data_IF_678156320963
#
_entry.id   IF_678156320963
#
_cell.length_a   1.000
_cell.length_b   1.000
_cell.length_c   1.000
_cell.angle_alpha   90.00
_cell.angle_beta   90.00
_cell.angle_gamma   90.00
#
_symmetry.space_group_name_H-M   'P 1'
#
loop_
_entity.id
_entity.type
_entity.pdbx_description
1 polymer ?
#
# COMPACT_ATOMS: atom_id res chain seq x y z
N UNK A 1 -15.05 2.84 -15.74
CA UNK A 1 -15.61 1.69 -14.57
C UNK A 1 -14.68 2.20 -13.82
N UNK A 2 -15.68 2.31 -12.34
CA UNK A 2 -15.52 2.93 -10.74
C UNK A 2 -13.65 1.87 -10.64
N UNK A 3 -12.81 2.69 -10.11
CA UNK A 3 -12.20 1.78 -8.90
C UNK A 3 -12.53 0.72 -8.15
N UNK A 4 -12.05 -0.87 -8.42
CA UNK A 4 -12.59 -1.83 -7.48
C UNK A 4 -11.40 -2.49 -7.42
N UNK A 5 -11.57 -2.64 -5.79
CA UNK A 5 -9.95 -3.23 -5.52
C UNK A 5 -10.32 -4.44 -4.29
N UNK A 6 -9.51 -5.67 -4.04
CA UNK A 6 -9.60 -6.28 -3.58
C UNK A 6 -7.92 -6.49 -2.51
N UNK A 7 -7.17 -5.65 -2.37
CA UNK A 7 -6.01 -5.70 -1.55
C UNK A 7 -6.44 -4.61 -0.31
N UNK A 8 -6.17 -4.96 0.68
CA UNK A 8 -6.62 -4.33 1.33
C UNK A 8 -5.97 -2.52 1.92
N UNK A 9 -4.26 -2.45 0.99
CA UNK A 9 -3.76 -1.41 0.93
C UNK A 9 -4.60 -0.61 -0.23
N UNK A 10 -4.92 -1.37 -1.56
CA UNK A 10 -5.84 -0.27 -2.53
C UNK A 10 -6.69 -0.02 -1.70
N UNK A 11 -7.31 -0.08 -0.93
CA UNK A 11 -8.63 -0.32 -0.18
C UNK A 11 -8.72 1.22 0.99
N UNK A 12 -7.51 1.21 1.20
CA UNK A 12 -7.57 1.89 2.25
C UNK A 12 -6.54 3.18 2.00
N UNK A 13 -5.64 2.99 0.35
CA UNK A 13 -5.13 4.02 -0.56
C UNK A 13 -6.47 4.66 -1.24
N UNK A 14 -7.48 4.22 -1.48
CA UNK A 14 -8.86 4.60 -2.30
C UNK A 14 -9.77 5.01 -1.25
N UNK A 15 -9.60 5.07 -0.04
CA UNK A 15 -10.14 5.76 0.94
C UNK A 15 -9.46 7.04 1.06
N UNK A 16 -8.32 6.94 1.67
CA UNK A 16 -7.54 8.41 1.83
C UNK A 16 -7.16 9.34 0.44
N UNK A 17 -7.66 8.44 -0.83
CA UNK A 17 -7.68 9.33 -1.56
C UNK A 17 -8.87 10.18 -2.19
N UNK A 18 -10.23 9.20 -1.74
CA UNK A 18 -11.69 10.01 -1.66
C UNK A 18 -11.70 10.81 -1.08
N UNK A 19 -11.09 11.27 0.40
CA UNK A 19 -11.03 11.95 1.58
C UNK A 19 -10.41 13.06 0.88
N UNK A 20 -9.47 12.99 -0.15
CA UNK A 20 -8.73 14.21 -0.53
C UNK A 20 -9.22 14.70 -1.81
N UNK A 21 -10.69 14.47 -1.86
CA UNK A 21 -11.38 15.31 -3.21
C UNK A 21 -10.61 14.86 -4.36
N UNK A 22 -10.09 12.77 -4.47
CA UNK A 22 -10.14 11.92 -5.73
C UNK A 22 -11.31 11.82 -6.44
N UNK A 23 -12.55 11.89 -5.63
CA UNK A 23 -13.86 11.75 -6.13
C UNK A 23 -13.78 12.99 -7.35
N UNK A 24 -13.68 14.07 -7.45
CA UNK A 24 -13.99 14.75 -8.65
C UNK A 24 -13.41 15.00 -9.81
N UNK A 25 -12.12 13.90 -9.49
CA UNK A 25 -11.63 13.23 -10.68
C UNK A 25 -12.22 13.03 -11.54
N UNK A 26 -12.06 12.67 -13.27
CA UNK A 26 -13.04 11.73 -13.64
C UNK A 26 -12.51 10.68 -13.76
N UNK A 27 -13.29 9.54 -14.46
CA UNK A 27 -13.12 7.88 -14.14
C UNK A 27 -11.36 7.73 -15.26
N UNK A 28 -10.90 8.47 -16.58
CA UNK A 28 -9.90 8.05 -16.69
C UNK A 28 -8.73 8.53 -16.07
N UNK A 29 -8.22 9.89 -15.19
CA UNK A 29 -7.77 10.39 -14.90
C UNK A 29 -7.35 9.45 -13.28
N UNK A 30 -8.68 9.31 -13.08
CA UNK A 30 -8.62 7.85 -11.28
C UNK A 30 -8.12 6.95 -11.82
N UNK A 31 -8.17 5.76 -12.81
CA UNK A 31 -7.74 5.38 -13.73
C UNK A 31 -6.05 5.32 -13.79
N UNK A 32 -5.96 6.38 -14.73
CA UNK A 32 -4.28 6.66 -14.44
C UNK A 32 -3.70 6.76 -12.98
N UNK A 33 -4.02 7.46 -12.44
CA UNK A 33 -3.27 7.91 -11.69
C UNK A 33 -3.41 7.00 -9.99
N UNK A 34 -4.99 6.20 -9.70
CA UNK A 34 -4.83 5.03 -8.48
C UNK A 34 -3.64 4.06 -8.80
N UNK A 35 -3.26 3.69 -9.61
CA UNK A 35 -2.25 2.76 -9.60
C UNK A 35 -0.53 3.24 -9.47
N UNK A 36 -0.37 4.29 -9.42
CA UNK A 36 0.86 5.18 -9.54
C UNK A 36 0.72 5.45 -7.38
N UNK A 37 -0.29 5.96 -7.02
CA UNK A 37 -0.35 6.28 -5.31
C UNK A 37 -0.15 4.56 -4.70
N UNK A 38 -0.97 3.45 -5.09
CA UNK A 38 -0.97 2.42 -4.56
C UNK A 38 0.62 1.67 -4.73
N UNK A 39 1.23 2.21 -5.75
CA UNK A 39 2.65 1.89 -5.77
C UNK A 39 3.53 2.55 -5.32
N UNK A 40 3.40 3.66 -4.60
CA UNK A 40 4.11 5.04 -3.56
C UNK A 40 3.68 4.22 -2.38
N UNK A 41 2.29 4.42 -2.24
CA UNK A 41 1.90 3.48 -1.00
C UNK A 41 2.13 2.05 -0.48
N UNK A 42 2.73 1.13 -1.21
CA UNK A 42 3.35 -0.26 -1.41
C UNK A 42 4.97 0.12 -1.02
N UNK A 43 5.29 1.06 -1.66
CA UNK A 43 6.65 1.25 -1.36
C UNK A 43 7.32 2.14 0.04
N UNK A 44 6.28 3.06 0.19
CA UNK A 44 6.95 3.36 1.66
C UNK A 44 6.85 2.30 2.55
N UNK A 45 5.18 1.51 2.41
CA UNK A 45 5.21 0.08 3.15
C UNK A 45 6.16 -0.68 3.51
N UNK A 46 6.45 -1.37 2.03
CA UNK A 46 7.78 -2.13 2.04
C UNK A 46 8.78 -1.22 2.84
N UNK A 47 9.79 -0.02 2.40
CA UNK A 47 10.42 0.40 3.68
C UNK A 47 10.08 0.65 5.02
N UNK A 48 8.81 0.77 5.54
CA UNK A 48 8.93 0.79 6.95
C UNK A 48 8.69 -0.54 7.46
N UNK A 49 8.37 -1.63 7.06
CA UNK A 49 8.47 -2.78 7.27
C UNK A 49 10.08 -3.57 7.21
N UNK A 50 10.94 -3.16 6.39
CA UNK A 50 12.40 -3.72 5.98
C UNK A 50 12.88 -4.15 7.18
N UNK A 51 12.96 -2.95 8.31
CA UNK A 51 13.95 -2.74 9.46
C UNK A 51 13.67 -3.71 10.50
N UNK A 52 11.92 -4.42 10.22
CA UNK A 52 11.72 -5.42 11.15
C UNK A 52 12.02 -6.83 10.81
N UNK A 53 12.65 -6.82 9.61
CA UNK A 53 13.52 -8.66 8.97
C UNK A 53 14.62 -8.77 9.90
N UNK A 54 14.54 -9.86 9.93
CA UNK A 54 15.97 -10.77 10.56
C UNK A 54 16.21 -11.61 9.13
N UNK A 55 17.21 -12.32 9.53
CA UNK A 55 17.97 -13.11 7.96
C UNK A 55 16.71 -14.62 8.19
N UNK A 56 16.24 -14.89 8.69
CA UNK A 56 15.03 -15.96 8.40
C UNK A 56 14.08 -15.25 7.31
N UNK A 57 13.74 -14.00 7.64
CA UNK A 57 12.56 -13.58 7.44
C UNK A 57 13.50 -13.01 6.07
N UNK A 58 14.43 -12.27 5.71
CA UNK A 58 14.89 -11.81 4.59
C UNK A 58 15.66 -12.92 3.41
N UNK A 59 15.60 -14.27 3.80
CA UNK A 59 15.16 -15.27 2.85
C UNK A 59 13.91 -15.76 2.58
N UNK A 60 12.85 -15.78 2.80
CA UNK A 60 11.61 -16.25 2.82
C UNK A 60 11.14 -14.64 1.91
N UNK A 61 11.61 -13.52 2.20
CA UNK A 61 11.65 -12.44 1.13
C UNK A 61 12.11 -12.75 -0.32
N UNK A 62 13.36 -13.09 0.13
CA UNK A 62 14.17 -13.18 -1.47
C UNK A 62 13.13 -14.40 -2.44
N UNK A 63 12.84 -15.33 -1.84
CA UNK A 63 11.87 -16.83 -2.38
C UNK A 63 10.82 -15.79 -2.73
N UNK A 64 9.90 -15.14 -2.23
CA UNK A 64 9.14 -14.51 -2.68
C UNK A 64 9.27 -13.34 -4.18
N UNK A 65 10.04 -12.52 -3.68
CA UNK A 65 10.54 -11.68 -4.52
C UNK A 65 11.14 -12.69 -6.03
N UNK A 66 11.10 -13.76 -5.94
CA UNK A 66 11.32 -14.55 -7.24
C UNK A 66 10.25 -14.90 -8.26
N UNK A 67 9.06 -14.65 -7.36
CA UNK A 67 8.03 -15.46 -7.84
C UNK A 67 7.09 -14.16 -8.50
N UNK A 68 7.31 -13.67 -9.51
CA UNK A 68 6.71 -12.51 -10.09
C UNK A 68 5.20 -12.53 -10.01
N UNK A 69 4.18 -13.80 -9.96
CA UNK A 69 3.01 -14.04 -9.63
C UNK A 69 2.07 -14.51 -8.43
N UNK A 70 2.82 -13.29 -7.40
CA UNK A 70 2.61 -13.83 -5.99
C UNK A 70 1.26 -13.05 -5.48
N UNK A 71 0.56 -13.68 -5.09
CA UNK A 71 -1.13 -13.43 -4.77
C UNK A 71 -0.75 -12.06 -3.58
N UNK A 72 -0.93 -11.19 -3.52
CA UNK A 72 -1.17 -9.70 -2.88
C UNK A 72 -1.75 -10.55 -1.10
N UNK A 73 -2.35 -11.68 -1.02
CA UNK A 73 -2.54 -12.13 0.28
C UNK A 73 -1.18 -12.62 0.86
N UNK A 74 -0.75 -13.46 -0.02
CA UNK A 74 0.40 -14.02 0.28
C UNK A 74 1.54 -13.21 0.95
N UNK A 75 1.92 -12.18 0.50
CA UNK A 75 2.20 -11.34 1.02
C UNK A 75 2.20 -10.47 2.37
N UNK A 76 0.47 -10.12 1.94
CA UNK A 76 0.21 -9.95 3.76
C UNK A 76 0.08 -10.54 4.48
N UNK A 77 0.39 -12.07 4.78
CA UNK A 77 0.21 -13.11 5.33
C UNK A 77 1.80 -12.99 5.94
N UNK A 78 2.66 -13.34 4.81
CA UNK A 78 4.35 -13.25 5.09
C UNK A 78 4.42 -11.85 5.86
N UNK A 79 4.32 -10.55 5.52
CA UNK A 79 4.31 -9.38 6.69
C UNK A 79 4.09 -9.69 7.93
N UNK A 80 2.56 -9.95 8.33
CA UNK A 80 1.96 -10.21 9.40
C UNK A 80 2.53 -11.24 10.20
N UNK A 81 2.95 -12.29 9.75
CA UNK A 81 3.59 -13.33 10.37
C UNK A 81 5.17 -12.86 10.94
N UNK A 82 5.56 -11.78 10.49
CA UNK A 82 7.17 -11.42 10.34
C UNK A 82 7.58 -10.13 11.14
N UNK A 83 6.08 -9.32 10.80
CA UNK A 83 7.06 -7.56 11.61
C UNK A 83 6.03 -7.72 12.58
N UNK A 84 6.06 -7.37 13.83
CA UNK A 84 5.27 -6.75 14.94
C UNK A 84 4.64 -5.53 15.05
N UNK A 85 3.73 -6.06 15.40
CA UNK A 85 2.52 -4.90 15.04
C UNK A 85 2.53 -4.33 13.95
N UNK A 86 1.95 -5.45 12.62
CA UNK A 86 2.26 -4.83 11.61
C UNK A 86 0.88 -4.21 11.05
N UNK A 87 0.03 -4.31 11.81
CA UNK A 87 -1.20 -3.53 11.60
C UNK A 87 -1.20 -2.07 11.89
N UNK A 88 -0.34 -2.20 13.00
CA UNK A 88 -0.18 -0.48 13.58
C UNK A 88 0.82 0.43 12.42
N UNK A 89 1.85 -0.58 12.31
CA UNK A 89 3.00 0.06 10.82
C UNK A 89 2.32 -0.15 9.57
N UNK A 90 1.36 -0.61 9.30
CA UNK A 90 0.54 -0.18 8.02
C UNK A 90 -0.14 0.82 8.32
N UNK A 91 -1.33 0.61 9.47
CA UNK A 91 -2.26 1.89 9.63
C UNK A 91 -1.60 3.88 9.72
N UNK A 92 -0.44 3.27 11.05
CA UNK A 92 0.64 4.68 10.05
C UNK A 92 1.21 4.95 9.44
N UNK A 93 1.65 4.46 8.24
CA UNK A 93 2.14 4.48 7.25
C UNK A 93 1.28 5.19 6.15
N UNK A 94 0.03 4.24 6.32
CA UNK A 94 -1.09 5.02 5.35
C UNK A 94 -1.35 6.05 5.71
N UNK A 95 -1.72 5.88 6.67
CA UNK A 95 -2.64 7.40 7.57
C UNK A 95 -1.19 8.65 7.22
N UNK A 96 0.05 8.43 7.54
CA UNK A 96 1.10 9.72 7.30
C UNK A 96 0.92 10.18 5.65
N UNK A 97 1.12 8.74 4.74
CA UNK A 97 0.75 8.56 3.28
C UNK A 97 -0.59 9.33 2.65
N UNK A 98 -1.56 9.57 3.90
CA UNK A 98 -3.18 10.28 3.39
C UNK A 98 -3.05 11.39 3.81
N UNK A 99 -2.46 12.31 4.73
CA UNK A 99 -1.90 13.31 5.10
C UNK A 99 -1.20 13.74 4.23
N UNK A 100 0.01 13.17 3.29
CA UNK A 100 0.84 14.02 2.65
C UNK A 100 -0.02 13.95 1.06
N UNK A 101 -0.86 13.13 1.05
CA UNK A 101 -1.63 13.51 -0.11
C UNK A 101 -2.80 14.47 -0.54
N UNK A 102 -3.27 14.60 0.71
CA UNK A 102 -4.19 15.98 1.62
C UNK A 102 -3.54 17.20 1.00
N UNK A 103 -2.00 17.25 1.08
CA UNK A 103 -1.21 17.87 1.20
C UNK A 103 -1.10 18.75 -0.14
N UNK A 104 -0.77 17.62 -1.33
CA UNK A 104 -0.88 17.75 -2.22
C UNK A 104 -1.61 18.08 -3.27
N UNK A 105 -2.95 17.56 -2.93
CA UNK A 105 -4.54 17.94 -3.74
C UNK A 105 -4.84 19.11 -2.68
N UNK A 106 -4.78 20.15 -1.62
CA UNK A 106 -5.04 20.58 -0.96
C UNK A 106 -5.01 21.95 -1.23
N UNK A 107 -4.85 22.69 -2.45
CA UNK A 107 -4.72 24.19 -2.78
C UNK A 107 -6.04 24.36 -3.39
#
# INVERSE_FOLDING_TARGET
>A
MPVQTTNPIEEYVLEALKANGFEKMNDEAQATYFPQFVAHAEQRLGAALLPFMNEKSANEFAKLMKNSKIDPKVWWQFWEKNVPNFVEVVKKTLADFAVEVKQAFGE
#
